data_IF_270269649614
#
_entry.id   IF_270269649614
#
_cell.length_a   1.000
_cell.length_b   1.000
_cell.length_c   1.000
_cell.angle_alpha   90.00
_cell.angle_beta   90.00
_cell.angle_gamma   90.00
#
_symmetry.space_group_name_H-M   'P 1'
#
loop_
_entity.id
_entity.type
_entity.pdbx_description
1 polymer ?
#
# COMPACT_ATOMS: atom_id res chain seq x y z
N UNK A 1 23.95 52.95 -40.03
CA UNK A 1 23.86 51.55 -39.79
C UNK A 1 25.19 50.83 -39.36
N UNK A 2 25.90 51.25 -38.20
CA UNK A 2 26.71 50.25 -37.77
C UNK A 2 26.21 50.35 -36.32
N UNK A 3 26.42 48.87 -35.36
CA UNK A 3 26.35 48.63 -34.42
C UNK A 3 27.63 48.79 -33.42
N UNK A 4 27.58 49.53 -32.20
CA UNK A 4 28.76 49.24 -31.19
C UNK A 4 27.86 49.00 -29.98
N UNK A 5 29.00 47.88 -29.22
CA UNK A 5 28.08 47.53 -28.10
C UNK A 5 28.38 48.25 -27.06
N UNK A 6 27.60 48.42 -25.56
CA UNK A 6 27.96 48.35 -24.11
C UNK A 6 28.22 47.26 -23.28
N UNK A 7 29.56 47.29 -23.00
CA UNK A 7 29.96 46.67 -21.69
C UNK A 7 29.32 45.84 -20.61
N UNK A 8 29.87 44.45 -20.72
CA UNK A 8 29.62 43.62 -19.87
C UNK A 8 30.38 44.07 -18.41
N UNK A 9 29.93 43.74 -17.63
CA UNK A 9 30.95 44.00 -16.26
C UNK A 9 30.84 43.22 -15.43
N UNK A 10 32.20 42.47 -15.28
CA UNK A 10 32.51 40.85 -14.81
C UNK A 10 32.71 41.59 -13.11
N UNK A 11 31.68 40.67 -12.27
CA UNK A 11 32.00 40.98 -10.67
C UNK A 11 32.21 39.55 -10.81
N UNK A 12 33.97 38.96 -10.74
CA UNK A 12 34.48 38.42 -10.04
C UNK A 12 33.91 38.23 -8.16
N UNK A 13 33.02 37.22 -7.77
CA UNK A 13 33.22 37.18 -6.15
C UNK A 13 34.11 35.65 -5.82
N UNK A 14 35.22 35.81 -5.45
CA UNK A 14 36.21 35.20 -5.15
C UNK A 14 35.89 33.64 -4.10
N UNK A 15 36.13 32.78 -4.71
CA UNK A 15 35.54 31.19 -3.50
C UNK A 15 37.46 31.54 -2.54
N UNK A 16 36.99 32.05 -1.08
CA UNK A 16 38.51 31.20 0.01
C UNK A 16 37.95 30.07 0.32
N UNK A 17 38.83 28.51 0.35
CA UNK A 17 38.60 27.46 1.04
C UNK A 17 39.59 28.27 1.71
N UNK A 18 38.76 27.56 3.14
CA UNK A 18 39.44 27.38 4.32
C UNK A 18 39.55 25.94 5.18
N UNK A 19 40.55 25.33 4.85
CA UNK A 19 40.64 23.69 5.35
C UNK A 19 40.89 23.71 7.26
N UNK A 20 39.58 23.01 7.99
CA UNK A 20 40.00 22.92 9.44
C UNK A 20 40.02 20.99 9.45
N UNK A 21 41.07 20.02 9.01
CA UNK A 21 40.97 19.07 9.45
C UNK A 21 41.15 18.81 10.96
N UNK A 22 40.33 17.92 11.79
CA UNK A 22 40.24 17.87 13.14
C UNK A 22 40.17 15.90 13.01
N UNK A 23 41.11 15.32 12.78
CA UNK A 23 40.76 13.76 13.17
C UNK A 23 40.62 13.70 15.10
N UNK A 24 39.59 12.98 15.40
CA UNK A 24 39.62 12.64 16.52
C UNK A 24 39.61 11.01 16.62
N UNK A 25 40.32 10.56 17.35
CA UNK A 25 40.75 9.10 17.33
C UNK A 25 39.67 8.17 18.42
N UNK A 26 39.59 6.88 17.10
CA UNK A 26 39.05 5.82 17.95
C UNK A 26 39.66 5.11 19.16
N UNK A 27 39.52 5.36 20.57
CA UNK A 27 39.91 4.76 21.37
C UNK A 27 38.84 3.92 22.06
N UNK A 28 39.64 2.69 21.94
CA UNK A 28 39.03 1.27 22.24
C UNK A 28 39.12 0.74 23.10
N UNK A 29 38.51 0.80 24.79
CA UNK A 29 38.76 0.19 25.84
C UNK A 29 37.33 -0.05 26.37
N UNK A 30 37.09 -1.12 27.25
CA UNK A 30 36.02 -1.98 27.74
C UNK A 30 35.13 -1.56 28.70
N UNK A 31 33.99 -1.83 29.10
CA UNK A 31 33.29 -1.97 30.04
C UNK A 31 33.56 -2.78 30.54
N UNK A 32 33.90 -2.79 31.76
CA UNK A 32 33.30 -4.11 32.93
C UNK A 32 32.03 -4.25 33.48
N UNK A 33 32.10 -5.24 33.68
CA UNK A 33 31.04 -6.44 34.72
C UNK A 33 30.92 -5.22 35.78
N UNK A 34 29.49 -5.19 36.32
CA UNK A 34 28.95 -5.26 37.55
C UNK A 34 27.13 -5.80 37.66
N UNK A 35 27.32 -7.00 38.35
CA UNK A 35 26.10 -8.01 38.57
C UNK A 35 25.69 -7.34 39.44
N UNK A 36 23.84 -7.24 39.30
CA UNK A 36 23.36 -7.32 40.21
C UNK A 36 22.77 -8.58 40.29
N UNK A 37 23.07 -9.80 41.69
CA UNK A 37 22.01 -11.00 42.11
C UNK A 37 20.57 -10.29 42.82
N UNK A 38 20.13 -10.90 42.46
CA UNK A 38 18.94 -11.91 43.18
C UNK A 38 18.47 -13.09 42.95
N UNK A 39 19.36 -14.12 43.74
CA UNK A 39 19.19 -15.10 43.79
C UNK A 39 17.55 -16.23 43.75
N UNK A 40 16.88 -17.08 43.05
CA UNK A 40 16.29 -18.41 43.52
C UNK A 40 17.15 -19.49 43.25
N UNK A 41 16.91 -20.40 43.96
CA UNK A 41 17.48 -21.85 44.31
C UNK A 41 17.02 -22.76 43.86
N UNK A 42 17.48 -24.08 42.71
CA UNK A 42 17.54 -25.24 42.61
C UNK A 42 15.80 -25.74 42.91
N UNK A 43 15.60 -26.73 41.34
CA UNK A 43 14.87 -27.94 41.45
C UNK A 43 15.35 -28.82 42.18
N UNK A 44 15.05 -29.90 42.52
CA UNK A 44 15.32 -31.40 41.57
C UNK A 44 13.74 -32.23 41.68
N UNK A 45 13.47 -32.59 40.19
CA UNK A 45 13.49 -33.70 40.13
C UNK A 45 12.18 -35.16 41.13
N UNK A 46 11.64 -35.56 40.16
CA UNK A 46 11.61 -37.17 39.94
C UNK A 46 9.95 -37.54 40.37
N UNK A 47 9.34 -38.34 39.82
CA UNK A 47 8.05 -39.33 39.58
C UNK A 47 8.47 -40.42 40.76
N UNK A 48 7.44 -41.07 41.27
CA UNK A 48 6.81 -42.28 40.58
C UNK A 48 5.46 -42.60 40.80
N UNK A 49 4.92 -43.11 40.63
CA UNK A 49 3.34 -43.69 40.12
C UNK A 49 2.14 -44.55 41.27
N UNK A 50 1.02 -44.45 40.85
CA UNK A 50 0.17 -45.62 41.17
C UNK A 50 -0.58 -45.41 42.52
N UNK A 51 -2.24 -45.17 41.84
CA UNK A 51 -2.98 -45.30 43.28
C UNK A 51 -4.28 -44.91 42.19
N UNK A 52 -5.37 -46.35 42.00
CA UNK A 52 -6.83 -45.89 41.49
C UNK A 52 -7.50 -45.61 42.37
N UNK A 53 -9.00 -45.16 42.61
CA UNK A 53 -10.37 -45.53 41.71
C UNK A 53 -10.97 -44.24 41.51
N UNK A 54 -11.82 -44.12 40.39
CA UNK A 54 -13.49 -44.73 40.52
C UNK A 54 -14.45 -43.90 41.00
N UNK A 55 -15.10 -42.60 40.31
CA UNK A 55 -16.48 -42.87 40.17
C UNK A 55 -17.33 -41.63 38.94
N UNK A 56 -18.03 -42.21 38.47
CA UNK A 56 -19.11 -41.72 37.69
C UNK A 56 -19.25 -40.57 37.27
N UNK A 57 -19.44 -40.47 35.75
CA UNK A 57 -20.44 -40.56 34.97
C UNK A 57 -20.34 -38.64 34.72
N UNK A 58 -20.70 -38.39 33.35
CA UNK A 58 -21.65 -38.64 31.93
C UNK A 58 -21.38 -38.14 30.74
N UNK A 59 -21.54 -38.34 29.83
CA UNK A 59 -20.82 -38.17 28.54
C UNK A 59 -21.72 -36.97 27.55
N UNK A 60 -20.67 -35.80 27.48
CA UNK A 60 -21.41 -34.69 26.65
C UNK A 60 -20.81 -34.90 25.19
N UNK A 61 -21.68 -35.73 24.31
CA UNK A 61 -21.70 -35.64 22.76
C UNK A 61 -20.87 -34.52 22.24
N UNK A 62 -20.24 -35.02 21.70
CA UNK A 62 -19.00 -34.24 20.62
C UNK A 62 -19.74 -33.75 19.34
N UNK A 63 -20.41 -32.68 18.66
CA UNK A 63 -20.52 -33.28 16.88
C UNK A 63 -19.26 -32.66 16.43
N UNK A 64 -18.93 -33.73 15.67
CA UNK A 64 -17.46 -33.66 14.70
C UNK A 64 -17.93 -32.79 13.37
N UNK A 65 -17.47 -32.46 12.75
CA UNK A 65 -16.94 -30.82 12.17
C UNK A 65 -18.18 -31.30 10.88
N UNK A 66 -18.99 -30.55 10.44
CA UNK A 66 -19.33 -30.64 9.55
C UNK A 66 -18.42 -30.50 7.85
N UNK A 67 -18.72 -31.24 6.94
CA UNK A 67 -17.64 -31.29 5.97
C UNK A 67 -17.52 -29.49 5.67
N UNK A 68 -16.91 -28.87 4.95
CA UNK A 68 -16.36 -27.95 3.76
C UNK A 68 -16.81 -28.13 2.86
N UNK A 69 -17.95 -27.65 2.38
CA UNK A 69 -18.00 -27.50 0.90
C UNK A 69 -16.80 -26.91 0.27
N UNK A 70 -16.02 -27.51 -0.57
CA UNK A 70 -15.94 -27.94 -1.74
C UNK A 70 -15.48 -26.95 -2.23
N UNK A 71 -14.37 -26.51 -3.07
CA UNK A 71 -13.98 -25.57 -3.53
C UNK A 71 -15.01 -25.46 -5.31
N UNK A 72 -15.57 -24.50 -4.79
CA UNK A 72 -16.06 -23.66 -6.19
C UNK A 72 -15.50 -22.98 -7.36
N UNK A 73 -15.35 -23.48 -8.34
CA UNK A 73 -14.72 -22.58 -9.65
C UNK A 73 -15.79 -21.31 -9.04
N UNK A 74 -15.08 -20.10 -8.96
CA UNK A 74 -15.33 -18.85 -8.81
C UNK A 74 -15.48 -18.51 -10.45
N UNK A 75 -16.78 -18.46 -10.65
CA UNK A 75 -16.79 -17.83 -11.99
C UNK A 75 -16.96 -16.20 -11.74
N UNK A 76 -15.57 -15.43 -12.26
CA UNK A 76 -15.30 -14.34 -11.85
C UNK A 76 -16.77 -13.42 -12.60
N UNK A 77 -17.60 -12.53 -11.29
CA UNK A 77 -18.71 -11.95 -12.21
C UNK A 77 -18.13 -11.17 -12.86
N UNK A 78 -19.14 -10.73 -14.15
CA UNK A 78 -19.10 -10.13 -15.20
C UNK A 78 -18.40 -8.35 -14.78
N UNK A 79 -17.30 -7.79 -15.34
CA UNK A 79 -16.96 -6.51 -15.11
C UNK A 79 -18.31 -5.35 -15.48
N UNK A 80 -18.32 -4.80 -14.42
CA UNK A 80 -19.33 -3.11 -14.79
C UNK A 80 -18.43 -2.14 -14.92
N UNK A 81 -17.04 -2.05 -14.36
CA UNK A 81 -16.16 -0.69 -14.54
C UNK A 81 -15.56 -0.94 -15.90
N UNK A 82 -15.25 0.55 -16.77
CA UNK A 82 -14.13 0.33 -17.47
C UNK A 82 -13.50 1.82 -17.23
N UNK A 83 -11.91 1.42 -17.36
CA UNK A 83 -11.35 2.98 -17.28
C UNK A 83 -11.04 3.56 -18.18
N UNK A 84 -11.35 4.76 -18.63
CA UNK A 84 -10.61 5.77 -20.23
C UNK A 84 -9.49 6.02 -20.09
N UNK A 85 -8.96 6.27 -20.90
CA UNK A 85 -8.03 7.30 -21.20
C UNK A 85 -7.53 8.01 -20.37
N UNK A 86 -8.53 9.02 -19.42
CA UNK A 86 -8.24 9.80 -18.42
C UNK A 86 -8.20 9.50 -17.00
N UNK A 87 -7.82 8.05 -17.04
CA UNK A 87 -8.24 7.37 -15.83
C UNK A 87 -9.42 7.48 -15.01
N UNK A 88 -10.05 7.41 -15.52
CA UNK A 88 -12.06 7.54 -14.70
C UNK A 88 -12.36 6.25 -15.26
N UNK A 89 -13.32 5.77 -14.20
CA UNK A 89 -14.23 4.70 -14.64
C UNK A 89 -15.58 4.80 -14.92
N UNK A 90 -15.57 4.93 -16.05
CA UNK A 90 -17.00 4.31 -16.69
C UNK A 90 -17.99 3.39 -16.71
N UNK A 91 -18.81 3.07 -16.06
CA UNK A 91 -19.69 1.87 -16.58
C UNK A 91 -20.06 1.48 -17.74
N UNK A 92 -20.01 0.38 -17.84
CA UNK A 92 -19.81 -0.52 -18.98
C UNK A 92 -21.34 -0.71 -19.58
N UNK A 93 -22.26 -0.83 -18.43
CA UNK A 93 -23.33 -0.39 -19.25
C UNK A 93 -24.55 0.61 -18.35
N UNK A 94 -25.64 1.07 -19.40
CA UNK A 94 -26.29 2.31 -18.46
C UNK A 94 -26.66 2.32 -16.81
N UNK A 95 -27.16 0.79 -16.81
CA UNK A 95 -27.86 0.38 -15.35
C UNK A 95 -26.42 0.63 -14.61
N UNK A 96 -25.49 0.67 -14.55
CA UNK A 96 -24.64 0.47 -13.87
C UNK A 96 -24.60 2.61 -12.80
N UNK A 97 -24.16 2.23 -11.67
CA UNK A 97 -24.16 3.31 -11.29
C UNK A 97 -22.76 3.62 -11.35
N UNK A 98 -23.27 4.84 -12.19
CA UNK A 98 -22.17 6.38 -12.87
C UNK A 98 -21.49 7.16 -11.49
N UNK A 99 -22.01 7.42 -10.61
CA UNK A 99 -21.55 8.55 -9.15
C UNK A 99 -21.23 7.23 -8.10
N UNK A 100 -19.60 6.60 -8.60
CA UNK A 100 -18.87 6.12 -7.85
C UNK A 100 -17.46 6.87 -8.03
N UNK A 101 -16.62 6.23 -6.73
CA UNK A 101 -14.98 6.28 -6.92
C UNK A 101 -14.37 5.18 -6.41
N UNK A 102 -13.22 5.44 -7.15
CA UNK A 102 -11.76 4.05 -6.68
C UNK A 102 -11.33 4.66 -5.73
N UNK A 103 -10.89 3.94 -4.53
CA UNK A 103 -9.76 4.24 -3.28
C UNK A 103 -9.06 3.75 -3.88
N UNK A 104 -7.62 4.25 -3.66
CA UNK A 104 -6.42 3.66 -3.63
C UNK A 104 -4.98 4.32 -2.77
N UNK A 105 -4.14 3.35 -2.62
CA UNK A 105 -3.41 3.82 -1.52
C UNK A 105 -1.66 3.32 -2.05
N UNK A 106 -1.32 4.37 -2.07
CA UNK A 106 0.02 3.97 -2.24
C UNK A 106 0.86 3.87 -1.10
N UNK A 107 2.51 3.19 -1.68
CA UNK A 107 3.44 3.10 -0.60
C UNK A 107 3.27 2.33 0.74
N UNK A 108 1.95 1.86 0.70
CA UNK A 108 1.87 1.05 2.05
C UNK A 108 2.54 -0.64 2.10
N UNK A 109 2.37 -1.48 2.62
CA UNK A 109 1.96 -0.69 4.03
C UNK A 109 3.01 -1.13 4.77
N UNK A 110 3.37 0.05 5.47
CA UNK A 110 4.56 0.36 6.76
C UNK A 110 4.25 0.37 8.03
N UNK A 111 2.81 0.92 8.64
CA UNK A 111 2.80 0.38 10.00
C UNK A 111 1.29 0.04 10.65
N UNK A 112 1.47 -0.82 11.28
CA UNK A 112 -0.01 -1.76 11.68
C UNK A 112 -0.94 -0.76 11.88
N UNK A 113 -0.56 0.25 13.13
CA UNK A 113 -1.68 0.66 13.87
C UNK A 113 -2.40 1.73 12.81
N UNK A 114 -1.68 2.48 11.67
CA UNK A 114 -2.41 3.18 10.39
C UNK A 114 -3.06 2.20 9.45
N UNK A 115 -2.91 1.47 9.13
CA UNK A 115 -3.40 0.22 8.18
C UNK A 115 -4.91 -0.08 9.17
N UNK A 116 -4.63 -0.54 10.46
CA UNK A 116 -5.46 -1.12 10.60
C UNK A 116 -6.75 -0.18 11.04
N UNK A 117 -6.74 1.01 11.41
CA UNK A 117 -7.09 2.32 11.45
C UNK A 117 -8.35 2.50 10.17
N UNK A 118 -7.57 2.84 9.33
CA UNK A 118 -7.41 2.58 7.93
C UNK A 118 -8.71 1.13 7.42
N UNK A 119 -8.20 0.49 7.82
CA UNK A 119 -9.24 -0.96 7.10
C UNK A 119 -10.56 -1.33 8.28
N UNK A 120 -10.51 -0.62 8.82
CA UNK A 120 -11.42 -0.39 10.07
C UNK A 120 -12.30 0.69 9.28
N UNK A 121 -11.76 1.85 8.89
CA UNK A 121 -12.74 2.93 8.51
C UNK A 121 -13.41 2.21 7.25
N UNK A 122 -12.57 1.99 6.05
CA UNK A 122 -13.16 1.26 5.11
C UNK A 122 -14.32 0.08 5.39
N UNK A 123 -13.82 -0.96 6.11
CA UNK A 123 -15.37 -1.47 6.34
C UNK A 123 -16.29 -1.55 6.96
N UNK A 124 -16.39 0.11 8.07
CA UNK A 124 -17.61 0.61 8.13
C UNK A 124 -18.00 1.12 6.87
N UNK A 125 -17.61 1.15 6.43
CA UNK A 125 -18.17 2.48 4.99
C UNK A 125 -18.47 1.29 4.26
N UNK A 126 -18.30 -0.22 4.33
CA UNK A 126 -18.24 -1.48 3.11
C UNK A 126 -17.52 -0.87 2.09
N UNK A 127 -15.98 -0.19 2.15
CA UNK A 127 -15.80 0.32 0.88
C UNK A 127 -14.64 -0.79 0.82
N UNK A 128 -14.65 -0.90 -0.89
CA UNK A 128 -13.21 -1.42 -1.02
C UNK A 128 -12.48 -0.42 -2.09
N UNK A 129 -11.15 -0.84 -1.79
CA UNK A 129 -9.33 0.04 -1.84
C UNK A 129 -8.49 -0.89 -2.87
N UNK A 130 -7.80 -0.28 -3.37
CA UNK A 130 -6.59 -0.47 -4.08
C UNK A 130 -5.15 -0.94 -2.89
N UNK A 131 -4.50 -1.21 -2.70
CA UNK A 131 -3.31 -1.09 -1.83
C UNK A 131 -2.05 -1.40 -3.16
N UNK A 132 -1.62 0.08 -3.51
CA UNK A 132 -0.51 -0.39 -4.21
C UNK A 132 1.01 -0.39 -3.40
N UNK A 133 1.44 -1.60 -2.91
CA UNK A 133 2.45 -1.91 -2.09
C UNK A 133 3.70 -1.93 -3.47
N UNK A 134 4.92 -1.75 -2.81
CA UNK A 134 6.43 -1.91 -2.65
C UNK A 134 6.98 -2.89 -2.48
N UNK A 135 7.65 -3.65 -3.34
CA UNK A 135 7.93 -4.77 -3.14
C UNK A 135 9.19 -5.04 -2.09
N UNK A 136 9.65 -4.12 -1.76
CA UNK A 136 10.73 -4.04 -0.21
C UNK A 136 9.36 -4.10 1.07
N UNK A 137 8.61 -3.64 1.09
CA UNK A 137 7.52 -3.47 2.08
C UNK A 137 6.75 -4.59 2.16
N UNK A 138 6.48 -5.36 1.22
CA UNK A 138 6.37 -6.88 0.55
C UNK A 138 6.95 -8.04 2.09
N UNK A 139 8.26 -7.71 1.75
CA UNK A 139 9.63 -8.54 2.64
C UNK A 139 9.39 -7.55 3.78
N UNK A 140 9.14 -6.61 4.37
CA UNK A 140 9.60 -5.92 5.67
C UNK A 140 8.20 -6.30 6.65
N UNK A 141 6.99 -6.39 5.95
CA UNK A 141 6.19 -6.15 6.30
C UNK A 141 4.79 -7.20 6.15
N UNK A 142 5.21 -8.85 5.57
CA UNK A 142 4.11 -9.50 5.28
C UNK A 142 3.07 -10.32 5.87
N UNK A 143 3.15 -9.79 7.45
CA UNK A 143 1.62 -9.96 7.75
C UNK A 143 0.64 -8.62 7.54
N UNK A 144 1.26 -7.64 7.37
CA UNK A 144 0.34 -6.17 7.07
C UNK A 144 -0.34 -6.71 5.41
N UNK A 145 0.72 -7.25 4.75
CA UNK A 145 -0.27 -7.50 3.37
C UNK A 145 -1.13 -8.84 3.43
N UNK A 146 -0.65 -9.84 4.21
CA UNK A 146 -1.69 -10.80 4.67
C UNK A 146 -3.10 -9.88 5.21
N UNK A 147 -3.09 -8.79 6.00
CA UNK A 147 -4.12 -8.61 6.46
C UNK A 147 -5.35 -7.46 6.11
N UNK A 148 -4.64 -6.90 5.02
CA UNK A 148 -4.97 -6.44 3.60
C UNK A 148 -5.91 -7.52 2.96
N UNK A 149 -5.20 -8.36 2.23
CA UNK A 149 -6.11 -9.61 1.44
C UNK A 149 -7.02 -10.37 2.53
N UNK A 150 -6.94 -10.31 3.97
CA UNK A 150 -7.80 -11.07 4.82
C UNK A 150 -8.71 -10.28 5.13
N UNK A 151 -8.88 -8.86 5.03
CA UNK A 151 -9.69 -7.48 5.15
C UNK A 151 -10.80 -7.84 3.45
N UNK A 152 -10.13 -8.67 2.82
CA UNK A 152 -10.56 -8.81 1.40
C UNK A 152 -10.76 -7.01 0.82
N UNK A 153 -9.49 -6.65 0.85
CA UNK A 153 -9.33 -5.77 0.06
C UNK A 153 -8.10 -6.08 -1.38
N UNK A 154 -8.19 -5.23 -2.03
CA UNK A 154 -7.44 -5.41 -3.39
C UNK A 154 -5.66 -5.14 -2.99
N UNK A 155 -4.63 -5.93 -3.46
CA UNK A 155 -3.85 -5.35 -3.66
C UNK A 155 -2.98 -5.09 -4.96
N UNK A 156 -2.39 -3.81 -5.44
CA UNK A 156 -1.37 -3.50 -6.71
C UNK A 156 -0.40 -3.44 -6.17
N UNK A 157 0.24 -3.59 -7.62
CA UNK A 157 1.73 -3.54 -7.53
C UNK A 157 2.58 -2.06 -7.90
N UNK A 158 3.24 -1.55 -6.89
CA UNK A 158 4.02 -0.53 -6.86
C UNK A 158 5.22 -0.60 -7.31
N UNK A 159 5.73 -1.61 -7.95
CA UNK A 159 7.55 -1.97 -8.22
C UNK A 159 8.48 -1.54 -7.00
N UNK A 160 9.19 -2.72 -6.69
CA UNK A 160 9.95 -3.02 -6.09
C UNK A 160 10.45 -2.20 -5.24
N UNK A 161 11.41 -1.16 -5.89
CA UNK A 161 12.11 -0.42 -5.10
C UNK A 161 11.54 1.24 -5.18
N UNK A 162 10.65 1.43 -5.57
CA UNK A 162 9.94 2.90 -6.12
C UNK A 162 10.76 3.81 -6.60
N UNK A 163 11.82 3.23 -7.41
CA UNK A 163 12.62 4.30 -8.77
C UNK A 163 11.44 4.45 -9.84
N UNK A 164 11.97 5.54 -10.48
CA UNK A 164 11.26 6.17 -11.70
C UNK A 164 11.35 5.64 -12.95
N UNK A 165 10.52 4.53 -13.10
CA UNK A 165 10.55 3.75 -13.97
C UNK A 165 10.58 4.23 -15.46
N UNK A 166 10.24 5.33 -15.96
CA UNK A 166 10.62 6.36 -17.10
C UNK A 166 11.34 5.83 -18.38
N UNK A 167 13.09 6.26 -17.56
CA UNK A 167 13.94 6.55 -17.99
C UNK A 167 14.80 4.59 -18.12
N UNK A 168 14.35 4.10 -16.90
CA UNK A 168 14.80 2.80 -17.10
C UNK A 168 15.49 1.65 -17.81
N UNK A 169 16.34 0.92 -18.05
CA UNK A 169 16.37 -0.31 -18.74
C UNK A 169 15.34 -1.34 -18.85
N UNK A 170 14.47 -1.77 -20.21
CA UNK A 170 13.65 -2.50 -20.36
C UNK A 170 13.93 -4.04 -19.01
N UNK A 171 15.01 -4.94 -18.74
CA UNK A 171 15.47 -5.57 -18.05
C UNK A 171 15.34 -5.21 -16.39
N UNK A 172 15.54 -4.02 -16.07
CA UNK A 172 15.44 -3.16 -14.68
C UNK A 172 13.95 -2.64 -14.24
N UNK A 173 13.16 -2.53 -15.70
CA UNK A 173 11.74 -2.04 -15.52
C UNK A 173 10.98 -3.71 -15.19
N UNK A 174 11.19 -4.91 -15.98
CA UNK A 174 10.61 -6.30 -15.62
C UNK A 174 10.87 -7.22 -14.07
N UNK A 175 12.30 -6.70 -14.03
CA UNK A 175 12.36 -6.84 -12.68
C UNK A 175 11.60 -6.42 -11.45
N UNK A 176 12.12 -4.93 -11.48
CA UNK A 176 11.09 -4.17 -10.91
C UNK A 176 9.65 -4.67 -10.45
N UNK A 177 9.21 -4.95 -12.09
CA UNK A 177 7.69 -5.57 -11.45
C UNK A 177 7.50 -6.96 -11.46
N UNK A 178 8.29 -8.29 -12.02
CA UNK A 178 8.36 -9.42 -11.76
C UNK A 178 8.46 -9.87 -10.51
N UNK A 179 9.48 -9.01 -9.59
CA UNK A 179 9.45 -9.65 -8.20
C UNK A 179 8.48 -9.02 -7.33
N UNK A 180 7.91 -8.15 -7.34
CA UNK A 180 6.35 -7.91 -6.65
C UNK A 180 5.51 -8.98 -6.94
N UNK A 181 5.43 -9.41 -8.27
CA UNK A 181 3.84 -10.26 -8.65
C UNK A 181 4.46 -12.03 -7.95
N UNK A 182 5.76 -12.09 -7.79
CA UNK A 182 6.31 -13.16 -7.20
C UNK A 182 6.14 -13.20 -6.01
N UNK A 183 6.55 -12.26 -5.22
CA UNK A 183 6.74 -11.91 -4.15
C UNK A 183 5.13 -12.12 -3.20
N UNK A 184 4.04 -11.31 -3.61
CA UNK A 184 3.01 -11.27 -3.44
C UNK A 184 2.10 -12.55 -3.59
N UNK A 185 2.76 -13.31 -4.83
CA UNK A 185 1.72 -14.61 -5.18
C UNK A 185 2.18 -15.59 -4.02
N UNK A 186 3.29 -15.16 -3.78
CA UNK A 186 4.08 -16.57 -2.67
C UNK A 186 3.37 -16.46 -1.08
N UNK A 187 2.87 -15.06 -0.87
CA UNK A 187 2.60 -15.08 0.43
C UNK A 187 1.20 -14.92 0.59
N UNK A 188 0.13 -14.58 -0.23
CA UNK A 188 -1.17 -14.98 -0.39
C UNK A 188 -2.00 -15.61 -1.51
N UNK A 189 -0.78 -16.47 -2.21
CA UNK A 189 -1.36 -17.22 -3.26
C UNK A 189 -2.32 -16.57 -4.57
N UNK A 190 -2.06 -15.02 -4.72
CA UNK A 190 -3.22 -14.24 -5.93
C UNK A 190 -2.19 -13.07 -6.13
N UNK A 191 -2.02 -13.04 -7.97
CA UNK A 191 -1.27 -12.14 -8.75
C UNK A 191 -1.82 -10.86 -8.39
N UNK A 192 -0.86 -9.71 -7.88
CA UNK A 192 -1.79 -8.26 -8.29
C UNK A 192 -2.35 -8.55 -10.00
N UNK A 193 -3.42 -7.84 -9.78
CA UNK A 193 -3.86 -7.40 -11.33
C UNK A 193 -3.80 -6.03 -11.80
N UNK A 194 -3.37 -5.21 -10.95
CA UNK A 194 -3.27 -3.69 -10.84
C UNK A 194 -1.91 -3.31 -10.83
N UNK A 195 -1.29 -2.40 -11.44
CA UNK A 195 0.04 -1.57 -11.54
C UNK A 195 -0.39 0.19 -11.76
N UNK A 196 0.01 0.23 -10.92
CA UNK A 196 0.74 2.06 -10.62
C UNK A 196 1.83 2.23 -10.69
N UNK A 197 2.69 3.16 -11.73
CA UNK A 197 4.00 3.33 -11.56
C UNK A 197 4.22 4.22 -10.67
N UNK A 198 5.55 3.91 -9.92
CA UNK A 198 5.99 5.22 -9.11
C UNK A 198 6.05 6.71 -9.22
N UNK A 199 5.42 7.39 -8.81
CA UNK A 199 5.46 9.37 -9.32
C UNK A 199 4.51 9.55 -10.65
N UNK A 200 3.63 8.68 -10.56
CA UNK A 200 2.68 8.53 -11.81
C UNK A 200 3.76 8.53 -12.98
N UNK A 201 5.33 8.40 -13.28
CA UNK A 201 5.94 8.46 -14.16
C UNK A 201 5.70 7.02 -15.15
N UNK A 202 5.61 6.72 -16.51
CA UNK A 202 5.43 5.56 -16.85
C UNK A 202 5.86 6.04 -18.20
N UNK A 203 6.18 5.06 -18.90
CA UNK A 203 6.32 5.50 -20.48
C UNK A 203 5.82 3.90 -21.30
N UNK A 204 6.37 3.62 -22.50
CA UNK A 204 5.26 2.92 -23.65
C UNK A 204 5.94 1.05 -22.99
N UNK A 205 6.92 1.30 -22.30
CA UNK A 205 7.69 0.05 -22.04
C UNK A 205 7.33 -0.36 -20.70
N UNK A 206 7.21 0.56 -19.89
CA UNK A 206 6.47 0.21 -18.76
C UNK A 206 4.85 -0.30 -19.14
N UNK A 207 4.31 -0.09 -19.41
CA UNK A 207 2.83 0.10 -19.64
C UNK A 207 3.03 -1.46 -20.92
N UNK A 208 4.00 -2.22 -21.80
CA UNK A 208 3.88 -3.18 -22.39
C UNK A 208 4.11 -4.60 -21.10
N UNK A 209 5.16 -4.52 -20.55
CA UNK A 209 5.34 -4.89 -19.37
C UNK A 209 4.58 -5.34 -18.42
N UNK A 210 3.69 -4.41 -17.86
CA UNK A 210 2.27 -4.34 -17.37
C UNK A 210 1.19 -5.21 -18.28
N UNK A 211 0.85 -4.83 -19.28
CA UNK A 211 0.35 -5.49 -19.70
C UNK A 211 0.83 -7.17 -19.93
N UNK A 212 2.11 -7.31 -20.12
CA UNK A 212 2.56 -9.22 -20.66
C UNK A 212 2.22 -9.46 -19.07
N UNK A 213 2.33 -9.06 -18.22
CA UNK A 213 1.94 -9.40 -16.52
C UNK A 213 0.67 -9.58 -16.43
N UNK A 214 -0.70 -9.45 -17.58
CA UNK A 214 -1.70 -9.44 -17.26
C UNK A 214 -2.09 -8.37 -16.34
N UNK A 215 -1.96 -7.04 -16.03
CA UNK A 215 -2.16 -6.03 -15.06
C UNK A 215 -2.64 -5.37 -16.27
N UNK A 216 -3.81 -3.99 -15.26
CA UNK A 216 -4.17 -2.89 -15.74
C UNK A 216 -3.09 -1.78 -14.94
N UNK A 217 -2.49 -0.96 -16.22
CA UNK A 217 -1.68 0.14 -15.84
C UNK A 217 -2.60 1.21 -15.85
N UNK A 218 -2.42 2.09 -14.34
CA UNK A 218 -3.16 2.89 -13.81
C UNK A 218 -2.77 4.23 -13.43
N UNK A 219 -3.10 5.37 -13.44
CA UNK A 219 -2.63 6.64 -12.43
C UNK A 219 -3.54 6.97 -12.04
N UNK A 220 -4.02 8.46 -11.75
CA UNK A 220 -4.91 8.59 -10.97
C UNK A 220 -5.85 9.91 -12.07
N UNK A 221 -6.91 10.16 -11.51
CA UNK A 221 -7.93 10.99 -11.99
C UNK A 221 -7.89 12.49 -11.01
N UNK A 222 -7.87 12.10 -9.61
CA UNK A 222 -8.56 12.58 -8.31
C UNK A 222 -7.30 12.31 -7.45
N UNK A 223 -6.65 13.71 -6.99
CA UNK A 223 -5.13 13.60 -6.24
C UNK A 223 -5.35 14.31 -5.17
N UNK A 224 -4.95 14.04 -3.98
CA UNK A 224 -5.66 14.24 -2.66
C UNK A 224 -4.47 15.04 -2.15
N UNK A 225 -3.15 15.08 -2.48
CA UNK A 225 -1.63 15.42 -2.65
C UNK A 225 -1.56 15.52 -0.89
N UNK A 226 -1.41 14.33 -0.46
CA UNK A 226 -1.73 14.29 1.00
C UNK A 226 -0.28 14.01 1.22
N UNK A 227 1.24 13.51 0.41
CA UNK A 227 2.51 13.89 0.23
C UNK A 227 3.07 14.62 0.73
N UNK A 228 1.93 15.80 -0.13
CA UNK A 228 2.57 17.34 -0.32
C UNK A 228 2.86 17.95 1.48
N UNK A 229 4.29 19.00 1.13
CA UNK A 229 4.82 19.53 2.62
C UNK A 229 3.48 19.96 2.81
N UNK A 230 2.41 21.21 2.16
CA UNK A 230 1.31 21.98 2.58
C UNK A 230 0.00 21.17 3.22
N UNK A 231 -0.09 19.56 3.03
CA UNK A 231 -1.31 19.15 3.69
C UNK A 231 -0.52 18.16 5.03
N UNK A 232 0.62 17.92 4.97
CA UNK A 232 1.22 17.38 6.44
C UNK A 232 0.45 17.81 7.40
N UNK A 233 0.65 16.78 8.26
CA UNK A 233 -0.43 16.83 9.21
C UNK A 233 -1.90 17.45 9.58
N UNK A 234 -2.40 17.64 8.12
CA UNK A 234 -3.81 18.71 7.97
C UNK A 234 -4.95 17.59 7.23
N UNK A 235 -5.45 16.84 7.87
CA UNK A 235 -6.68 15.78 7.23
C UNK A 235 -7.73 16.54 6.41
N UNK A 236 -7.89 17.47 7.18
CA UNK A 236 -8.91 18.67 6.28
C UNK A 236 -8.19 19.12 4.74
N UNK A 237 -7.17 19.15 4.85
CA UNK A 237 -6.46 19.74 3.30
C UNK A 237 -6.70 19.06 2.89
N UNK A 238 -6.34 17.19 3.09
CA UNK A 238 -6.64 16.41 2.28
C UNK A 238 -7.83 16.01 1.86
N UNK A 239 -9.18 16.64 2.91
CA UNK A 239 -10.34 15.57 2.34
C UNK A 239 -11.17 17.45 1.50
N UNK A 240 -10.42 18.36 1.25
CA UNK A 240 -10.83 19.51 0.44
C UNK A 240 -10.30 19.41 -0.97
N UNK A 241 -8.80 19.16 -0.80
CA UNK A 241 -8.02 18.68 -2.11
C UNK A 241 -8.77 17.34 -2.94
N UNK A 242 -9.44 16.12 -2.15
CA UNK A 242 -10.38 15.80 -3.41
C UNK A 242 -11.55 16.02 -3.43
N UNK A 243 -12.28 16.35 -2.36
CA UNK A 243 -13.81 17.20 -2.80
C UNK A 243 -13.71 18.67 -3.63
N UNK A 244 -12.81 18.97 -3.89
CA UNK A 244 -12.83 19.59 -5.19
C UNK A 244 -12.39 19.32 -6.43
N UNK A 245 -11.44 18.25 -6.72
CA UNK A 245 -11.39 17.35 -7.88
C UNK A 245 -12.74 16.63 -8.55
N UNK A 246 -13.56 16.15 -7.43
CA UNK A 246 -14.32 14.60 -7.26
C UNK A 246 -15.17 15.34 -8.43
N UNK A 247 -15.75 14.10 -9.44
CA UNK A 247 -16.16 13.70 -10.52
C UNK A 247 -16.51 12.46 -10.34
N UNK A 248 -17.95 11.81 -11.00
CA UNK A 248 -17.77 10.47 -11.31
C UNK A 248 -16.77 9.22 -11.98
N UNK A 249 -16.29 8.44 -11.09
CA UNK A 249 -15.63 7.51 -11.52
C UNK A 249 -13.96 8.02 -11.31
N UNK A 250 -14.32 8.98 -10.34
CA UNK A 250 -13.11 9.52 -9.52
C UNK A 250 -12.20 8.72 -9.50
N UNK A 251 -11.03 7.97 -9.73
CA UNK A 251 -10.16 7.37 -9.43
C UNK A 251 -8.32 8.12 -8.26
N UNK A 252 -8.68 8.12 -6.79
CA UNK A 252 -8.51 8.86 -6.04
C UNK A 252 -7.06 8.57 -5.09
N UNK A 253 -6.49 8.98 -5.59
CA UNK A 253 -4.83 8.95 -5.10
C UNK A 253 -4.83 9.30 -3.78
N UNK A 254 -4.06 8.86 -2.68
CA UNK A 254 -3.51 8.82 -1.46
C UNK A 254 -2.77 8.13 -0.99
N UNK A 255 -1.91 7.89 0.36
CA UNK A 255 -1.03 7.19 0.83
C UNK A 255 -1.27 6.67 2.05
N UNK A 256 -0.83 5.60 2.26
CA UNK A 256 -0.55 5.37 3.78
C UNK A 256 0.18 6.34 4.67
N UNK A 257 -0.21 7.21 5.43
CA UNK A 257 -0.06 8.51 6.06
C UNK A 257 -0.94 8.25 7.22
N UNK A 258 -0.60 9.31 8.25
CA UNK A 258 -1.04 9.47 9.66
C UNK A 258 -2.80 10.14 9.06
N UNK A 259 -2.32 11.58 8.75
CA UNK A 259 -2.93 12.50 8.41
C UNK A 259 -3.90 12.00 7.58
N UNK A 260 -3.84 11.50 6.59
CA UNK A 260 -4.74 10.78 5.21
C UNK A 260 -5.93 9.38 6.31
N UNK A 261 -5.27 8.92 7.16
CA UNK A 261 -6.21 7.82 7.82
C UNK A 261 -7.10 8.47 8.79
N UNK A 262 -6.57 9.46 9.52
CA UNK A 262 -7.55 10.59 9.80
C UNK A 262 -8.32 11.51 9.66
N UNK A 263 -8.27 11.35 7.75
CA UNK A 263 -9.03 12.38 7.49
C UNK A 263 -9.73 11.50 6.28
N UNK A 264 -9.80 10.43 6.33
CA UNK A 264 -10.40 9.10 6.07
C UNK A 264 -11.91 9.28 6.04
N UNK A 265 -12.55 8.17 7.77
CA UNK A 265 -13.74 8.66 7.99
C UNK A 265 -14.33 9.58 7.09
N UNK A 266 -14.12 10.84 7.95
CA UNK A 266 -14.85 12.00 7.18
C UNK A 266 -14.85 12.66 5.41
N UNK A 267 -13.74 12.14 5.11
CA UNK A 267 -14.04 12.16 3.48
C UNK A 267 -14.60 11.19 2.92
N UNK A 268 -15.03 9.89 3.40
CA UNK A 268 -15.72 8.74 3.02
C UNK A 268 -17.19 9.26 3.19
N UNK A 269 -17.77 9.67 4.73
CA UNK A 269 -19.40 10.06 4.72
C UNK A 269 -19.52 11.61 3.85
N UNK A 270 -18.30 12.36 3.61
CA UNK A 270 -18.87 13.12 2.62
C UNK A 270 -18.94 12.51 1.34
N UNK A 271 -18.18 11.93 0.81
CA UNK A 271 -18.78 11.21 -0.70
C UNK A 271 -20.15 10.52 -0.59
N UNK A 272 -20.34 9.88 0.23
CA UNK A 272 -21.80 9.80 0.72
C UNK A 272 -22.87 10.17 1.09
N UNK A 273 -22.27 11.41 1.76
CA UNK A 273 -23.52 13.00 1.25
C UNK A 273 -23.77 13.28 0.54
N UNK A 274 -22.62 13.29 -0.59
CA UNK A 274 -22.71 13.93 -1.95
C UNK A 274 -23.71 12.72 -2.97
N UNK A 275 -23.19 11.57 -2.40
CA UNK A 275 -24.22 10.34 -3.38
C UNK A 275 -23.35 9.52 -4.27
N UNK A 276 -22.22 9.43 -3.78
CA UNK A 276 -20.59 8.41 -4.50
C UNK A 276 -20.70 7.21 -3.67
N UNK A 277 -21.14 6.00 -4.48
CA UNK A 277 -20.63 4.71 -3.72
C UNK A 277 -19.45 4.22 -4.14
N UNK A 278 -18.49 3.28 -3.95
CA UNK A 278 -17.09 2.54 -3.97
C UNK A 278 -17.06 1.82 -5.13
N UNK A 279 -15.75 1.61 -5.93
CA UNK A 279 -16.24 1.15 -6.80
C UNK A 279 -15.31 0.00 -6.29
N UNK A 280 -15.90 -1.68 -6.31
CA UNK A 280 -15.25 -2.70 -5.80
C UNK A 280 -14.21 -3.27 -7.40
N UNK A 281 -12.77 -3.41 -6.66
CA UNK A 281 -11.52 -3.68 -7.86
C UNK A 281 -12.36 -5.28 -8.50
N UNK A 282 -12.69 -5.78 -7.73
CA UNK A 282 -12.91 -6.80 -9.02
C UNK A 282 -13.70 -6.96 -10.11
N UNK A 283 -14.97 -5.50 -9.84
CA UNK A 283 -16.04 -5.64 -10.71
C UNK A 283 -15.19 -4.80 -12.00
N UNK A 284 -13.99 -3.92 -11.59
CA UNK A 284 -13.02 -3.53 -13.07
C UNK A 284 -12.63 -4.56 -14.10
N UNK A 285 -12.78 -3.81 -15.67
CA UNK A 285 -12.47 -4.84 -16.74
C UNK A 285 -10.89 -4.12 -16.73
N UNK A 286 -10.04 -5.37 -16.62
CA UNK A 286 -8.45 -5.29 -17.03
C UNK A 286 -8.41 -5.53 -18.85
N UNK A 287 -8.86 -5.66 -19.42
CA UNK A 287 -8.68 -6.47 -20.74
C UNK A 287 -8.80 -4.88 -21.25
N UNK A 288 -7.58 -4.36 -21.60
CA UNK A 288 -7.28 -3.45 -22.68
C UNK A 288 -6.11 -3.60 -23.77
#
# INVERSE_FOLDING_TARGET
MKRIIPLFAVLLLGAQLSACSAERQIENQPVSTEAAEAAVTQEPAATPASGSEEDAASPSEQPSPAASPGSGDDAKAAPLYRMNQAYRFVPIEESTPSKVVLLTFDDGPKDETILTSMLDTLDKHGAKAIFFVNGYRVKQNPELLKLINERGQTIGNHSWDHINLKNEPKDVIEKQIADVQTDIEALIGKKPIFFRPPFGSGGDVVKEIVKNHGMLYMTWSDGSLDWDKSTRDKPEEVIRNVLEQLHPGANILMHELPWTAEALEKLLTSLEQKGYGYIDPAAIDINR
#
